data_IF_022466799019
#
_entry.id   IF_022466799019
#
_cell.length_a   1.000
_cell.length_b   1.000
_cell.length_c   1.000
_cell.angle_alpha   90.00
_cell.angle_beta   90.00
_cell.angle_gamma   90.00
#
_symmetry.space_group_name_H-M   'P 1'
#
loop_
_entity.id
_entity.type
_entity.pdbx_description
1 polymer ?
#
# COMPACT_ATOMS: atom_id res chain seq x y z
N UNK A 1 6.70 14.91 13.27
CA UNK A 1 5.69 13.94 12.68
C UNK A 1 5.64 11.93 12.11
N UNK A 2 5.72 11.49 12.68
CA UNK A 2 6.06 10.00 12.16
C UNK A 2 4.62 9.69 10.94
N UNK A 3 5.29 9.29 9.63
CA UNK A 3 3.98 8.61 9.05
C UNK A 3 4.64 7.43 8.42
N UNK A 4 3.70 6.27 9.09
CA UNK A 4 4.09 4.80 7.90
C UNK A 4 3.19 5.18 6.69
N UNK A 5 3.98 4.68 6.06
CA UNK A 5 3.43 4.41 4.82
C UNK A 5 3.53 3.11 4.15
N UNK A 6 2.67 2.33 3.93
CA UNK A 6 2.22 0.75 3.91
C UNK A 6 2.49 0.37 2.22
N UNK A 7 3.16 -0.03 1.63
CA UNK A 7 3.38 -0.47 0.16
C UNK A 7 4.00 -1.49 -0.38
N UNK A 8 3.55 -2.23 -1.35
CA UNK A 8 3.79 -3.60 -1.98
C UNK A 8 4.93 -3.08 -2.83
N UNK A 9 5.05 -1.72 -3.10
CA UNK A 9 5.88 -1.28 -4.48
C UNK A 9 6.74 -0.67 -3.95
N UNK A 10 8.42 -1.04 -2.98
CA UNK A 10 9.14 -0.34 -2.20
C UNK A 10 10.13 -1.76 -2.63
N UNK A 11 11.43 -1.17 -2.03
CA UNK A 11 12.62 -1.43 -2.28
C UNK A 11 12.61 -3.35 -2.32
N UNK A 12 13.07 -4.14 -3.07
CA UNK A 12 14.32 -4.14 -3.60
C UNK A 12 13.51 -3.66 -5.48
N UNK A 13 12.17 -3.65 -5.37
CA UNK A 13 11.24 -3.26 -6.29
C UNK A 13 12.01 -2.03 -7.10
N UNK A 14 12.04 -1.83 -8.43
CA UNK A 14 13.17 -0.22 -9.38
C UNK A 14 11.60 -0.07 -10.12
N UNK A 15 10.15 0.60 -10.01
CA UNK A 15 9.09 1.22 -10.50
C UNK A 15 9.06 2.88 -10.28
N UNK A 16 8.35 2.93 -11.23
CA UNK A 16 7.91 4.76 -11.37
C UNK A 16 7.48 4.75 -9.35
N UNK A 17 6.18 4.36 -9.11
CA UNK A 17 5.66 3.94 -7.36
C UNK A 17 7.14 4.03 -6.12
N UNK A 18 8.07 3.62 -6.62
CA UNK A 18 9.47 3.59 -5.68
C UNK A 18 10.04 5.08 -5.90
N UNK A 19 10.15 5.00 -6.54
CA UNK A 19 10.74 6.98 -6.80
C UNK A 19 10.06 8.06 -6.73
N UNK A 20 8.75 7.75 -6.63
CA UNK A 20 7.56 8.33 -6.32
C UNK A 20 7.59 8.75 -4.32
N UNK A 21 7.90 7.60 -3.85
CA UNK A 21 8.29 7.25 -2.48
C UNK A 21 9.43 7.52 -2.22
N UNK A 22 10.37 7.30 -2.45
CA UNK A 22 11.92 8.02 -2.03
C UNK A 22 12.07 9.17 -2.43
N UNK A 23 11.58 9.84 -3.30
CA UNK A 23 11.25 11.54 -3.42
C UNK A 23 10.18 11.94 -2.30
N UNK A 24 9.13 11.40 -1.98
CA UNK A 24 8.66 11.80 -0.67
C UNK A 24 9.28 11.63 0.56
N UNK A 25 10.14 10.64 0.92
CA UNK A 25 11.01 10.21 2.09
C UNK A 25 11.99 11.87 1.99
N UNK A 26 12.26 12.04 1.15
CA UNK A 26 13.83 13.03 1.24
C UNK A 26 12.99 14.17 1.37
N UNK A 27 12.07 14.72 0.81
CA UNK A 27 11.19 16.09 0.03
C UNK A 27 10.14 16.70 1.73
N UNK A 28 9.73 15.67 2.45
CA UNK A 28 9.28 15.86 3.32
C UNK A 28 9.83 16.15 5.11
N UNK A 29 11.18 16.03 4.90
CA UNK A 29 11.96 16.44 6.27
C UNK A 29 12.31 18.00 6.34
N UNK A 30 11.75 19.35 5.64
CA UNK A 30 11.56 20.19 5.51
C UNK A 30 10.18 20.49 6.23
N UNK A 31 9.56 19.76 6.79
CA UNK A 31 8.01 19.67 6.47
C UNK A 31 7.99 19.13 8.40
N UNK A 32 9.26 18.64 9.23
CA UNK A 32 9.05 18.31 10.12
C UNK A 32 8.48 16.99 9.98
N UNK A 33 8.34 16.00 9.23
CA UNK A 33 7.67 14.80 8.96
C UNK A 33 8.69 13.70 8.64
N UNK A 34 8.59 12.89 9.34
CA UNK A 34 9.64 11.59 9.07
C UNK A 34 8.25 10.63 8.36
N UNK A 35 9.39 9.56 7.59
CA UNK A 35 8.40 8.31 6.52
C UNK A 35 9.22 6.99 6.84
N UNK A 36 8.44 6.33 7.68
CA UNK A 36 8.59 5.27 7.78
C UNK A 36 7.90 4.27 6.70
N UNK A 37 8.51 3.63 5.70
CA UNK A 37 7.66 2.67 4.60
C UNK A 37 7.97 0.88 5.49
N UNK A 38 6.65 0.56 5.09
CA UNK A 38 6.15 -0.92 5.57
C UNK A 38 6.36 -1.70 4.05
N UNK A 39 7.29 -2.32 3.69
CA UNK A 39 7.63 -2.95 2.49
C UNK A 39 7.73 -4.46 2.42
N UNK A 40 8.04 -4.85 0.87
CA UNK A 40 7.72 -6.36 1.14
C UNK A 40 9.18 -6.92 1.55
N UNK A 41 10.23 -6.14 1.31
CA UNK A 41 11.31 -7.16 1.76
C UNK A 41 11.41 -7.21 3.50
N UNK A 42 10.33 -6.71 3.96
CA UNK A 42 10.19 -7.06 5.64
C UNK A 42 9.49 -8.65 5.72
N UNK A 43 8.89 -9.69 4.48
CA UNK A 43 8.53 -10.75 4.35
C UNK A 43 8.99 -11.07 3.33
N UNK A 44 9.18 -12.66 3.58
CA UNK A 44 9.24 -13.90 2.02
C UNK A 44 7.96 -13.32 1.12
N UNK A 45 9.14 -13.12 -0.34
CA UNK A 45 7.98 -13.02 -1.10
C UNK A 45 7.51 -14.22 -2.14
N UNK A 46 6.42 -14.22 -3.02
CA UNK A 46 6.39 -15.01 -3.96
C UNK A 46 6.31 -14.14 -5.42
N UNK A 47 6.80 -14.80 -6.29
CA UNK A 47 6.68 -14.41 -7.63
C UNK A 47 5.08 -14.51 -8.03
N UNK A 48 4.77 -13.54 -8.59
CA UNK A 48 3.01 -13.16 -9.10
C UNK A 48 2.89 -14.76 -10.31
N UNK A 49 2.04 -15.68 -10.22
CA UNK A 49 2.13 -16.47 -11.93
C UNK A 49 1.62 -15.58 -12.95
N UNK A 50 2.90 -16.15 -13.91
CA UNK A 50 2.57 -15.52 -14.87
C UNK A 50 4.03 -14.35 -14.73
N UNK A 51 3.86 -13.78 -14.01
CA UNK A 51 4.68 -12.19 -14.00
C UNK A 51 5.49 -12.18 -12.88
N UNK A 52 6.65 -12.59 -12.94
CA UNK A 52 7.72 -12.40 -11.67
C UNK A 52 8.31 -11.55 -11.71
N UNK A 53 8.19 -10.50 -11.84
CA UNK A 53 8.65 -9.39 -11.49
C UNK A 53 7.77 -9.24 -10.15
N UNK A 54 6.66 -9.10 -10.11
CA UNK A 54 6.18 -8.61 -9.53
C UNK A 54 5.93 -9.56 -8.17
N UNK A 55 6.70 -8.95 -7.19
CA UNK A 55 6.68 -9.97 -5.56
C UNK A 55 5.77 -9.91 -4.59
N UNK A 56 4.65 -10.54 -4.34
CA UNK A 56 3.69 -10.64 -3.48
C UNK A 56 4.20 -10.92 -1.81
N UNK A 57 4.05 -9.68 -1.15
CA UNK A 57 4.91 -10.38 0.48
C UNK A 57 3.67 -11.01 0.74
N UNK A 58 4.23 -12.19 1.72
CA UNK A 58 3.86 -13.60 2.26
C UNK A 58 3.44 -12.78 3.82
N UNK A 59 2.76 -11.28 4.40
CA UNK A 59 2.88 -10.87 5.29
C UNK A 59 1.73 -11.24 5.77
N UNK A 60 1.12 -11.64 7.30
CA UNK A 60 0.21 -12.06 7.83
C UNK A 60 -0.53 -10.85 8.61
N UNK A 61 -1.38 -11.21 9.11
CA UNK A 61 -2.66 -10.00 9.56
C UNK A 61 -1.72 -9.84 11.18
N UNK A 62 -1.30 -10.81 11.60
CA UNK A 62 -0.64 -10.57 12.90
C UNK A 62 0.90 -9.75 12.58
N UNK A 63 1.74 -10.09 11.54
CA UNK A 63 2.88 -9.68 11.49
C UNK A 63 3.13 -8.21 11.18
N UNK A 64 1.92 -7.83 10.04
CA UNK A 64 1.26 -6.23 10.25
C UNK A 64 1.35 -5.52 11.34
N UNK A 65 0.41 -6.07 12.18
CA UNK A 65 0.00 -5.55 13.43
C UNK A 65 0.90 -5.00 14.17
N UNK A 66 2.00 -6.14 14.29
CA UNK A 66 3.40 -5.76 14.78
C UNK A 66 4.37 -4.68 14.74
N UNK A 67 4.27 -4.70 13.27
CA UNK A 67 5.33 -3.86 12.29
C UNK A 67 4.47 -2.63 12.50
N UNK A 68 3.47 -2.54 12.86
CA UNK A 68 2.52 -0.92 12.93
C UNK A 68 2.68 -0.43 14.32
N UNK A 69 2.79 -1.21 15.47
CA UNK A 69 3.01 -1.33 16.58
C UNK A 69 4.15 -0.60 17.14
N UNK A 70 5.33 -1.46 16.47
CA UNK A 70 6.57 -1.24 16.98
C UNK A 70 6.90 0.13 16.06
N UNK A 71 6.16 0.48 15.19
CA UNK A 71 6.66 1.68 14.52
C UNK A 71 6.00 3.06 15.29
N UNK A 72 5.12 2.77 16.03
CA UNK A 72 4.06 3.97 16.66
C UNK A 72 3.74 4.90 15.85
N UNK A 73 3.45 4.96 14.38
CA UNK A 73 3.28 5.91 13.53
C UNK A 73 2.49 6.67 14.10
N UNK A 74 2.23 8.28 13.46
CA UNK A 74 1.20 9.47 14.18
C UNK A 74 0.06 9.38 13.00
N UNK A 75 0.55 8.66 11.61
CA UNK A 75 -0.57 8.36 10.54
C UNK A 75 -0.14 7.38 9.44
N UNK A 76 -0.91 6.67 8.88
CA UNK A 76 -1.04 5.61 8.09
C UNK A 76 -1.37 5.98 6.43
N UNK A 77 -0.56 5.96 5.81
CA UNK A 77 -1.10 5.93 4.47
C UNK A 77 -0.93 4.48 3.31
N UNK A 78 -1.81 4.32 3.55
CA UNK A 78 -1.92 2.65 2.25
C UNK A 78 -1.73 3.34 0.70
N UNK A 79 -0.64 2.60 0.03
CA UNK A 79 -0.17 3.35 -1.23
C UNK A 79 -0.49 2.40 -2.24
N UNK A 80 -0.83 1.04 -2.04
CA UNK A 80 -0.84 -0.02 -2.55
C UNK A 80 -1.67 -0.79 -2.80
N UNK A 81 -2.55 -2.07 -3.09
CA UNK A 81 -3.44 -2.53 -2.47
C UNK A 81 -3.35 -4.32 -3.03
N UNK A 82 -1.87 -4.26 -2.88
CA UNK A 82 -1.79 -5.78 -2.81
C UNK A 82 -1.54 -6.43 -1.03
N UNK A 83 -1.43 -7.22 -1.00
CA UNK A 83 -1.26 -7.84 0.41
C UNK A 83 -0.50 -7.13 1.52
N UNK A 84 -0.09 -6.20 1.38
CA UNK A 84 0.29 -5.34 2.60
C UNK A 84 -0.19 -4.51 2.38
N UNK A 85 -1.15 -3.47 1.57
CA UNK A 85 -2.04 -2.56 2.04
C UNK A 85 -3.34 -3.34 1.90
N UNK A 86 -3.30 -4.16 1.55
CA UNK A 86 -4.57 -4.69 2.15
C UNK A 86 -5.08 -5.16 3.43
N UNK A 87 -4.09 -5.74 3.97
CA UNK A 87 -3.92 -5.98 5.39
C UNK A 87 -3.80 -5.27 6.51
N UNK A 88 -3.38 -4.21 6.07
CA UNK A 88 -3.43 -2.50 6.66
C UNK A 88 -4.18 -1.93 6.51
N UNK A 89 -5.06 -2.23 5.56
CA UNK A 89 -6.88 -1.60 5.83
C UNK A 89 -7.36 -2.37 6.54
N UNK A 90 -7.24 -3.63 6.87
CA UNK A 90 -7.76 -4.66 7.83
C UNK A 90 -7.73 -4.41 8.78
N UNK A 91 -6.07 -3.68 9.47
CA UNK A 91 -5.74 -3.56 10.92
C UNK A 91 -6.55 -1.82 10.97
N UNK A 92 -6.64 -1.13 10.55
CA UNK A 92 -6.93 0.05 10.18
C UNK A 92 -8.59 0.26 10.87
N UNK A 93 -8.95 -0.77 9.71
CA UNK A 93 -10.53 -0.93 10.12
C UNK A 93 -11.01 -1.26 11.27
N UNK A 94 -10.25 -2.11 11.49
CA UNK A 94 -10.12 -3.08 12.78
C UNK A 94 -10.32 -2.48 14.63
N UNK A 95 -9.68 -1.65 14.17
CA UNK A 95 -9.46 -0.80 15.43
C UNK A 95 -9.27 0.71 15.41
N UNK A 96 -10.07 0.88 14.08
CA UNK A 96 -10.83 2.46 14.04
C UNK A 96 -9.51 3.42 13.93
N UNK A 97 -8.21 2.88 13.37
CA UNK A 97 -7.89 3.78 13.00
C UNK A 97 -7.93 4.59 11.94
N UNK A 98 -7.91 5.91 11.66
CA UNK A 98 -7.93 6.70 10.19
C UNK A 98 -6.31 6.46 9.81
N UNK A 99 -6.98 6.30 8.07
CA UNK A 99 -5.94 6.39 7.05
C UNK A 99 -6.11 6.94 6.20
N UNK A 100 -4.94 7.30 4.89
CA UNK A 100 -5.19 7.87 3.72
C UNK A 100 -4.33 6.68 3.17
N UNK A 101 -4.91 6.89 1.63
CA UNK A 101 -4.40 6.22 0.41
C UNK A 101 -4.12 6.82 -0.93
N UNK A 102 -3.43 5.99 -1.77
CA UNK A 102 -3.14 6.37 -2.86
C UNK A 102 -3.95 5.41 -3.80
N UNK A 103 -4.26 5.87 -4.98
CA UNK A 103 -4.48 4.79 -6.33
C UNK A 103 -3.04 5.44 -7.52
N UNK A 104 -2.64 4.33 -7.68
CA UNK A 104 -1.47 4.44 -8.51
C UNK A 104 -1.42 4.10 -9.76
N UNK A 105 -1.88 2.54 -9.42
CA UNK A 105 -2.05 1.70 -10.76
C UNK A 105 -3.13 0.80 -11.14
N UNK A 106 -3.70 0.56 -12.18
CA UNK A 106 -4.41 -0.24 -12.46
C UNK A 106 -4.82 -1.15 -12.01
N UNK A 107 -4.80 -1.34 -10.47
CA UNK A 107 -5.52 -2.78 -10.23
C UNK A 107 -6.00 -3.67 -10.76
N UNK A 108 -7.13 -3.60 -11.14
CA UNK A 108 -8.24 -4.32 -11.52
C UNK A 108 -8.20 -4.89 -13.19
N UNK A 109 -7.40 -3.92 -13.47
CA UNK A 109 -6.73 -4.04 -15.20
C UNK A 109 -5.87 -5.61 -14.80
N UNK A 110 -4.76 -5.30 -13.72
CA UNK A 110 -3.90 -6.02 -13.25
C UNK A 110 -4.59 -7.60 -13.22
N UNK A 111 -6.03 -7.16 -12.37
CA UNK A 111 -6.46 -8.29 -11.58
C UNK A 111 -7.26 -9.39 -12.50
N UNK A 112 -7.84 -8.31 -13.22
CA UNK A 112 -8.87 -9.30 -14.76
C UNK A 112 -7.94 -9.78 -15.82
N UNK A 113 -6.27 -9.29 -16.00
CA UNK A 113 -5.37 -9.81 -17.19
C UNK A 113 -5.22 -11.24 -16.33
N UNK A 114 -5.51 -11.87 -15.31
CA UNK A 114 -4.64 -12.75 -14.21
C UNK A 114 -5.50 -13.68 -14.09
N UNK A 115 -6.65 -13.38 -13.33
CA UNK A 115 -7.66 -14.24 -12.55
C UNK A 115 -8.81 -13.95 -13.66
N UNK A 116 -10.32 -14.43 -13.70
CA UNK A 116 -10.88 -14.54 -14.43
C UNK A 116 -12.18 -13.68 -13.46
N UNK A 117 -11.29 -12.76 -12.78
CA UNK A 117 -12.28 -11.66 -12.06
C UNK A 117 -12.79 -10.47 -12.57
N UNK A 118 -14.33 -10.13 -12.64
CA UNK A 118 -14.75 -9.16 -13.61
C UNK A 118 -14.36 -7.81 -12.61
N UNK A 119 -13.95 -6.90 -13.54
CA UNK A 119 -13.35 -5.22 -12.81
C UNK A 119 -14.15 -4.97 -11.95
N UNK A 120 -15.80 -5.48 -12.31
CA UNK A 120 -16.79 -4.45 -11.66
C UNK A 120 -16.65 -4.70 -10.07
N UNK A 121 -15.81 -5.79 -9.72
CA UNK A 121 -15.96 -6.42 -8.02
C UNK A 121 -14.62 -6.04 -7.79
N UNK A 122 -13.81 -5.70 -8.87
CA UNK A 122 -12.23 -5.50 -7.95
C UNK A 122 -12.63 -3.81 -7.96
N UNK A 123 -13.34 -3.16 -9.02
CA UNK A 123 -13.71 -1.46 -8.51
C UNK A 123 -14.11 -1.44 -7.77
N UNK A 124 -15.28 -2.45 -7.21
CA UNK A 124 -16.27 -2.23 -6.07
C UNK A 124 -15.63 -2.59 -4.72
N UNK A 125 -14.73 -3.46 -4.65
CA UNK A 125 -13.82 -3.25 -3.52
C UNK A 125 -12.37 -1.94 -3.39
N UNK A 126 -12.12 -1.81 -4.28
CA UNK A 126 -11.56 -0.35 -4.47
C UNK A 126 -12.23 1.02 -3.76
N UNK A 127 -13.35 0.86 -4.44
CA UNK A 127 -14.39 2.14 -3.74
C UNK A 127 -14.43 2.22 -2.52
N UNK A 128 -14.88 0.46 -1.68
CA UNK A 128 -14.99 0.24 -0.52
C UNK A 128 -13.59 0.80 0.34
N UNK A 129 -12.65 0.10 0.09
CA UNK A 129 -10.76 0.42 0.40
C UNK A 129 -11.27 1.98 0.38
N UNK A 130 -11.05 2.54 -0.59
CA UNK A 130 -10.36 4.20 -0.81
C UNK A 130 -11.66 5.02 0.25
N UNK A 131 -13.32 5.01 0.17
CA UNK A 131 -13.87 5.29 0.48
C UNK A 131 -13.68 5.33 2.28
N UNK A 132 -13.18 4.45 2.57
CA UNK A 132 -13.34 3.90 4.10
C UNK A 132 -12.03 5.28 4.71
N UNK A 133 -10.99 5.35 3.99
CA UNK A 133 -9.88 6.47 4.44
C UNK A 133 -10.31 7.83 4.61
N UNK A 134 -9.54 8.45 4.78
CA UNK A 134 -9.90 10.13 5.08
C UNK A 134 -9.65 10.99 4.26
N UNK A 135 -8.86 10.32 3.11
CA UNK A 135 -8.45 11.03 2.02
C UNK A 135 -8.05 9.87 1.06
N UNK A 136 -8.29 10.02 -0.48
CA UNK A 136 -7.53 9.28 -1.13
C UNK A 136 -6.53 10.11 -1.82
N UNK A 137 -5.81 9.76 -2.66
CA UNK A 137 -4.62 10.55 -3.74
C UNK A 137 -4.40 10.53 -4.59
N UNK A 138 -4.33 11.24 -6.05
CA UNK A 138 -4.55 10.01 -7.21
C UNK A 138 -3.50 11.01 -8.33
N UNK A 139 -2.43 10.37 -9.08
CA UNK A 139 -1.60 11.11 -9.96
C UNK A 139 -2.18 11.98 -10.85
N UNK A 140 -3.56 12.02 -11.08
CA UNK A 140 -3.90 12.78 -12.32
C UNK A 140 -5.44 12.85 -11.60
N UNK A 141 -5.77 14.12 -12.87
CA UNK A 141 -6.99 14.71 -12.66
C UNK A 141 -7.98 13.95 -13.69
N UNK A 142 -7.17 12.61 -14.73
CA UNK A 142 -7.68 12.22 -15.96
C UNK A 142 -8.59 11.33 -15.69
#
# INVERSE_FOLDING_TARGET
MKVLIASDAWHPQVNGVVRVFERLVEEVKPFGAEIDVMGPAEWRTIPLPTYSEIKLALCSDASIARRIESAKPDYIHIATEGPIGYRTFRYCRANKIPFTSSYHTKFPEYVRARLPVPTDWTYAWLRRMHNAGQGVMVTNDS
#
